data_IF_104274723582
#
_entry.id   IF_104274723582
#
_cell.length_a   1.000
_cell.length_b   1.000
_cell.length_c   1.000
_cell.angle_alpha   90.00
_cell.angle_beta   90.00
_cell.angle_gamma   90.00
#
_symmetry.space_group_name_H-M   'P 1'
#
loop_
_entity.id
_entity.type
_entity.pdbx_description
1 polymer ?
#
# COMPACT_ATOMS: atom_id res chain seq x y z
N UNK A 1 -3.75 17.35 -1.76
CA UNK A 1 -3.54 17.84 -0.01
C UNK A 1 -4.23 16.27 0.49
N UNK A 2 -2.52 15.26 0.69
CA UNK A 2 -2.95 14.25 1.88
C UNK A 2 -2.68 14.67 3.11
N UNK A 3 -3.23 14.13 3.43
CA UNK A 3 -3.65 14.95 5.17
C UNK A 3 -2.68 14.17 6.15
N UNK A 4 -1.24 15.32 6.39
CA UNK A 4 -0.46 15.11 7.38
C UNK A 4 -1.41 14.43 9.09
N UNK A 5 -1.49 13.13 9.13
CA UNK A 5 -2.19 12.23 10.08
C UNK A 5 -1.44 12.14 11.51
N UNK A 6 -1.64 12.97 12.26
CA UNK A 6 -0.94 13.00 13.87
C UNK A 6 -0.47 11.30 14.31
N UNK A 7 0.41 10.93 14.41
CA UNK A 7 0.78 10.09 14.96
C UNK A 7 -0.05 8.83 14.65
N UNK A 8 0.47 7.76 13.83
CA UNK A 8 -0.40 6.73 13.76
C UNK A 8 0.17 5.65 14.88
N UNK A 9 -1.10 5.45 15.54
CA UNK A 9 -1.61 4.29 16.51
C UNK A 9 -1.28 3.31 16.33
N UNK A 10 -0.04 1.95 15.82
CA UNK A 10 -0.93 0.97 15.60
C UNK A 10 -1.30 0.08 16.44
N UNK A 11 -2.23 -0.73 15.77
CA UNK A 11 -3.36 -1.64 16.58
C UNK A 11 -2.20 -2.67 17.32
N UNK A 12 -2.38 -2.98 18.87
CA UNK A 12 -1.68 -3.86 19.74
C UNK A 12 -2.48 -4.92 20.73
N UNK A 13 -2.42 -6.24 19.97
CA UNK A 13 -3.18 -7.19 20.81
C UNK A 13 -2.76 -7.42 21.99
N UNK A 14 -3.44 -7.26 23.29
CA UNK A 14 -2.98 -7.77 24.35
C UNK A 14 -3.70 -8.41 24.90
N UNK A 15 -3.38 -9.86 25.17
CA UNK A 15 -4.04 -10.99 25.78
C UNK A 15 -3.94 -11.37 27.37
N UNK A 16 -4.82 -10.63 27.87
CA UNK A 16 -5.09 -11.19 29.62
C UNK A 16 -5.72 -12.69 30.09
N UNK A 17 -5.00 -13.11 30.50
CA UNK A 17 -5.32 -14.33 31.56
C UNK A 17 -5.24 -16.00 30.59
N UNK A 18 -5.59 -17.03 30.72
CA UNK A 18 -5.74 -18.09 30.08
C UNK A 18 -6.87 -18.46 28.89
N UNK A 19 -6.24 -18.19 27.56
CA UNK A 19 -7.13 -19.27 26.57
C UNK A 19 -6.88 -20.00 26.06
N UNK A 20 -7.94 -21.06 25.57
CA UNK A 20 -7.64 -21.57 24.72
C UNK A 20 -7.03 -21.71 23.36
N UNK A 21 -6.05 -22.72 23.62
CA UNK A 21 -5.28 -22.48 22.52
C UNK A 21 -5.39 -22.48 20.84
N UNK A 22 -6.63 -22.83 20.61
CA UNK A 22 -7.32 -22.36 19.44
C UNK A 22 -7.78 -20.86 19.31
N UNK A 23 -8.09 -20.31 20.32
CA UNK A 23 -8.13 -18.91 20.31
C UNK A 23 -6.50 -18.40 20.40
N UNK A 24 -5.72 -18.52 20.60
CA UNK A 24 -4.49 -17.98 20.95
C UNK A 24 -3.55 -17.87 19.79
N UNK A 25 -4.07 -19.43 18.98
CA UNK A 25 -3.23 -19.30 17.63
C UNK A 25 -4.01 -18.21 16.47
N UNK A 26 -5.19 -18.30 16.43
CA UNK A 26 -5.76 -17.07 16.04
C UNK A 26 -5.85 -15.68 16.27
N UNK A 27 -5.36 -15.76 17.22
CA UNK A 27 -4.94 -13.98 17.67
C UNK A 27 -3.18 -14.28 17.42
N UNK A 28 -2.65 -14.91 17.55
CA UNK A 28 -1.57 -14.50 17.43
C UNK A 28 -1.08 -14.50 15.72
N UNK A 29 -1.94 -15.56 15.14
CA UNK A 29 -1.99 -14.92 13.44
C UNK A 29 -2.48 -13.67 12.84
N UNK A 30 -3.20 -13.12 13.53
CA UNK A 30 -3.62 -11.68 13.90
C UNK A 30 -2.62 -10.31 13.55
N UNK A 31 -1.71 -10.89 15.11
CA UNK A 31 -0.87 -10.24 15.24
C UNK A 31 0.64 -10.25 14.07
N UNK A 32 0.34 -10.98 13.70
CA UNK A 32 1.58 -11.36 12.75
C UNK A 32 1.03 -10.25 11.04
N UNK A 33 -0.10 -11.00 10.81
CA UNK A 33 -0.75 -9.93 9.69
C UNK A 33 -0.45 -8.30 10.42
N UNK A 34 -0.88 -8.52 11.35
CA UNK A 34 -0.84 -6.69 11.64
C UNK A 34 0.94 -6.30 11.39
N UNK A 35 1.88 -6.98 12.40
CA UNK A 35 2.52 -6.50 11.79
C UNK A 35 3.46 -6.45 10.78
N UNK A 36 2.94 -7.53 9.41
CA UNK A 36 3.25 -7.53 8.15
C UNK A 36 2.30 -6.30 7.78
N UNK A 37 1.32 -5.64 8.13
CA UNK A 37 0.55 -4.41 7.30
C UNK A 37 1.68 -3.18 7.59
N UNK A 38 2.09 -3.60 9.22
CA UNK A 38 3.03 -2.26 9.04
C UNK A 38 4.17 -1.93 8.56
N UNK A 39 4.91 -3.34 8.45
CA UNK A 39 6.43 -3.14 8.12
C UNK A 39 5.96 -3.05 6.17
N UNK A 40 5.16 -3.58 5.80
CA UNK A 40 4.79 -3.25 4.21
C UNK A 40 4.41 -1.59 4.15
N UNK A 41 3.55 -1.10 5.31
CA UNK A 41 3.43 0.36 5.29
C UNK A 41 4.67 1.34 5.34
N UNK A 42 5.75 0.89 6.11
CA UNK A 42 6.91 1.92 6.30
C UNK A 42 7.85 1.46 5.09
N UNK A 43 8.27 0.46 4.63
CA UNK A 43 9.16 -0.08 3.67
C UNK A 43 8.52 0.53 2.28
N UNK A 44 6.86 0.46 2.05
CA UNK A 44 6.16 1.29 0.98
C UNK A 44 6.56 2.55 0.46
N UNK A 45 6.67 3.36 1.23
CA UNK A 45 6.84 4.88 1.04
C UNK A 45 8.58 4.70 0.36
N UNK A 46 9.20 4.29 0.98
CA UNK A 46 11.02 4.25 0.75
C UNK A 46 10.80 3.35 -1.00
N UNK A 47 10.36 2.92 -1.11
CA UNK A 47 9.79 1.87 -2.66
C UNK A 47 9.46 2.90 -3.73
N UNK A 48 8.35 3.20 -3.41
CA UNK A 48 7.91 4.34 -3.83
C UNK A 48 8.40 5.27 -4.76
N UNK A 49 9.11 6.14 -3.55
CA UNK A 49 9.34 7.18 -4.03
C UNK A 49 10.96 7.21 -4.73
N UNK A 50 11.69 5.66 -4.52
CA UNK A 50 12.47 5.03 -5.23
C UNK A 50 12.62 4.96 -6.77
N UNK A 51 11.31 3.69 -6.80
CA UNK A 51 10.89 3.60 -8.08
C UNK A 51 10.41 5.10 -9.15
N UNK A 52 9.42 5.65 -8.70
CA UNK A 52 9.90 6.84 -8.86
C UNK A 52 10.47 7.89 -9.47
N UNK A 53 11.20 8.23 -8.32
CA UNK A 53 12.97 8.72 -9.09
C UNK A 53 13.59 7.98 -10.09
N UNK A 54 13.78 6.79 -10.02
CA UNK A 54 13.75 5.49 -11.05
C UNK A 54 13.34 6.09 -12.74
N UNK A 55 11.82 6.03 -12.43
CA UNK A 55 11.49 6.36 -13.82
C UNK A 55 11.91 7.75 -14.70
N UNK A 56 12.29 8.97 -13.54
CA UNK A 56 12.42 10.27 -13.94
C UNK A 56 13.66 10.17 -14.07
N UNK A 57 14.68 9.55 -13.75
CA UNK A 57 16.07 9.14 -14.51
C UNK A 57 16.25 8.96 -15.66
N UNK A 58 15.18 7.19 -16.06
CA UNK A 58 15.14 6.67 -17.47
C UNK A 58 14.90 7.81 -18.09
N UNK A 59 13.61 8.90 -18.13
CA UNK A 59 13.29 9.63 -18.63
C UNK A 59 13.92 10.65 -19.04
N UNK A 60 15.21 10.60 -18.62
CA UNK A 60 16.35 11.93 -18.75
C UNK A 60 17.41 11.84 -19.40
N UNK A 61 17.56 9.68 -19.08
CA UNK A 61 18.72 9.17 -19.73
C UNK A 61 18.74 9.34 -21.15
N UNK A 62 17.97 9.83 -21.89
CA UNK A 62 17.96 9.48 -23.46
C UNK A 62 19.31 9.67 -24.18
N UNK A 63 19.46 10.77 -23.79
CA UNK A 63 20.89 11.56 -24.59
C UNK A 63 22.21 10.41 -24.30
N UNK A 64 22.29 10.13 -23.19
CA UNK A 64 23.33 9.09 -22.54
C UNK A 64 23.02 7.22 -23.52
N UNK A 65 21.42 7.27 -23.53
CA UNK A 65 21.55 5.99 -25.05
C UNK A 65 21.68 6.25 -26.22
N UNK A 66 21.66 7.24 -26.63
CA UNK A 66 21.98 8.10 -28.11
C UNK A 66 23.47 7.69 -27.96
N UNK A 67 24.44 8.14 -27.29
CA UNK A 67 25.81 7.94 -27.06
C UNK A 67 26.33 6.54 -27.14
N UNK A 68 25.56 5.93 -25.83
CA UNK A 68 25.90 4.22 -25.82
C UNK A 68 25.16 3.39 -27.15
N UNK A 69 24.32 3.41 -28.30
CA UNK A 69 24.11 3.14 -28.90
C UNK A 69 25.25 3.12 -30.28
N UNK A 70 25.30 4.61 -30.06
CA UNK A 70 26.75 5.18 -31.27
C UNK A 70 28.01 4.33 -30.97
N UNK A 71 28.29 3.85 -29.39
CA UNK A 71 29.87 3.40 -28.82
C UNK A 71 29.85 2.08 -29.13
N UNK A 72 28.05 1.65 -29.72
CA UNK A 72 28.42 -0.13 -29.66
C UNK A 72 28.06 0.09 -31.07
N UNK A 73 28.32 0.53 -31.94
CA UNK A 73 28.37 0.74 -33.54
C UNK A 73 26.92 0.76 -34.07
N UNK A 74 25.89 0.88 -33.24
CA UNK A 74 24.15 1.34 -33.89
C UNK A 74 24.15 2.23 -34.65
N UNK A 75 23.83 2.55 -35.53
CA UNK A 75 23.52 3.85 -35.82
C UNK A 75 22.21 3.54 -36.78
N UNK A 76 21.14 4.38 -37.17
CA UNK A 76 20.38 5.19 -37.80
C UNK A 76 19.02 4.53 -36.87
N UNK A 77 18.00 3.85 -37.94
CA UNK A 77 16.62 3.33 -37.40
C UNK A 77 16.86 2.15 -36.54
N UNK A 78 18.30 1.02 -36.49
CA UNK A 78 18.53 0.01 -35.37
C UNK A 78 18.64 1.08 -34.07
N UNK A 79 19.47 1.46 -34.20
CA UNK A 79 19.82 2.67 -32.81
C UNK A 79 18.79 3.63 -31.94
N UNK A 80 17.76 3.96 -32.80
CA UNK A 80 16.26 4.69 -32.20
C UNK A 80 15.63 3.41 -31.36
N UNK A 81 15.09 2.55 -32.32
CA UNK A 81 14.55 1.51 -31.94
C UNK A 81 14.93 0.93 -30.33
N UNK A 82 16.18 0.62 -30.56
CA UNK A 82 16.86 0.04 -29.69
C UNK A 82 16.66 0.71 -28.10
N UNK A 83 17.13 1.99 -28.58
CA UNK A 83 17.12 3.02 -27.47
C UNK A 83 15.57 3.31 -26.49
N UNK A 84 14.36 3.35 -27.67
CA UNK A 84 12.96 3.30 -27.41
C UNK A 84 12.53 2.43 -27.02
N UNK A 85 12.98 1.17 -27.66
CA UNK A 85 12.91 0.27 -26.63
C UNK A 85 12.76 -0.25 -24.89
N UNK A 86 14.40 0.08 -25.21
CA UNK A 86 14.79 0.03 -23.62
C UNK A 86 14.29 1.13 -22.36
N UNK A 87 14.10 2.08 -22.92
CA UNK A 87 13.53 3.32 -22.46
C UNK A 87 11.83 3.07 -22.08
N UNK A 88 11.00 2.77 -22.93
CA UNK A 88 9.61 1.79 -22.62
C UNK A 88 9.90 0.43 -22.10
N UNK A 89 10.24 -0.14 -22.31
CA UNK A 89 10.01 -1.59 -21.16
C UNK A 89 10.64 -1.14 -19.66
N UNK A 90 11.54 -0.63 -19.37
CA UNK A 90 12.49 -0.32 -18.23
C UNK A 90 10.87 0.86 -17.40
N UNK A 91 10.42 1.78 -17.92
CA UNK A 91 9.58 2.76 -17.75
C UNK A 91 7.92 1.99 -17.21
N UNK A 92 8.04 0.84 -18.57
CA UNK A 92 6.59 0.55 -18.38
C UNK A 92 6.74 -0.76 -16.89
N UNK A 93 7.94 -1.49 -16.92
CA UNK A 93 8.05 -2.54 -15.80
C UNK A 93 8.35 -1.80 -14.49
N UNK A 94 8.87 -0.76 -14.57
CA UNK A 94 9.10 -0.04 -13.14
C UNK A 94 7.58 0.70 -12.88
N UNK A 95 7.01 1.49 -13.37
CA UNK A 95 5.21 1.69 -13.46
C UNK A 95 4.65 0.91 -13.02
N UNK A 96 4.10 -0.48 -13.38
CA UNK A 96 3.78 -1.44 -12.87
C UNK A 96 4.49 -1.82 -11.62
N UNK A 97 5.58 -2.07 -11.41
CA UNK A 97 5.66 -2.35 -10.01
C UNK A 97 5.58 -1.23 -8.79
N UNK A 98 5.32 -0.31 -9.61
CA UNK A 98 4.67 0.82 -8.39
C UNK A 98 3.79 0.91 -8.43
N UNK A 99 2.42 0.55 -8.88
CA UNK A 99 1.01 0.03 -9.13
C UNK A 99 1.16 -0.89 -7.99
N UNK A 100 1.77 -1.62 -8.18
CA UNK A 100 1.92 -2.99 -7.44
C UNK A 100 1.53 -2.89 -5.30
N UNK A 101 2.87 -1.79 -5.34
CA UNK A 101 3.86 -1.69 -4.23
C UNK A 101 2.57 -0.54 -3.31
N UNK A 102 2.07 0.75 -4.24
CA UNK A 102 0.69 1.42 -3.74
C UNK A 102 -0.63 0.59 -3.40
N UNK A 103 -0.82 -0.24 -4.44
CA UNK A 103 -2.14 -1.54 -4.50
C UNK A 103 -1.97 -1.82 -2.75
N UNK A 104 -0.42 -2.31 -2.66
CA UNK A 104 -0.02 -3.11 -1.54
C UNK A 104 -0.12 -2.48 -0.28
N UNK A 105 0.17 -0.77 -0.42
CA UNK A 105 0.13 -0.13 1.17
C UNK A 105 -1.11 0.40 1.54
N UNK A 106 -1.76 0.36 0.27
CA UNK A 106 -3.42 0.78 0.44
C UNK A 106 -4.40 -0.58 0.92
N UNK A 107 -3.93 -1.74 0.63
CA UNK A 107 -4.51 -3.07 1.54
C UNK A 107 -4.22 -2.72 2.73
N UNK A 108 -2.44 -2.21 3.11
CA UNK A 108 -2.07 -2.40 4.25
C UNK A 108 -3.04 -1.72 5.57
N UNK A 109 -3.11 -0.41 4.80
CA UNK A 109 -3.56 0.77 5.30
C UNK A 109 -5.53 0.49 5.88
N UNK A 110 -6.01 -0.38 4.92
CA UNK A 110 -7.55 -0.61 5.31
C UNK A 110 -7.05 -1.55 6.02
N UNK A 111 -6.72 -2.38 6.13
CA UNK A 111 -6.10 -3.77 7.07
C UNK A 111 -6.01 -3.58 8.57
N UNK A 112 -5.66 -2.50 8.39
CA UNK A 112 -5.34 -1.44 10.24
C UNK A 112 -6.65 -0.56 10.46
N UNK A 113 -7.33 0.17 9.30
CA UNK A 113 -8.28 0.64 9.63
C UNK A 113 -9.44 -0.56 10.02
N UNK A 114 -9.43 -1.39 9.52
CA UNK A 114 -10.65 -2.34 9.80
C UNK A 114 -10.45 -2.94 11.23
N UNK A 115 -9.20 -3.55 11.42
CA UNK A 115 -8.70 -3.63 13.24
C UNK A 115 -9.18 -2.80 13.96
N UNK A 116 -9.22 -1.87 13.84
CA UNK A 116 -9.71 -0.40 14.71
C UNK A 116 -11.01 -0.55 14.71
N UNK A 117 -12.07 -0.53 13.55
CA UNK A 117 -12.98 -0.40 13.75
C UNK A 117 -13.88 -1.41 14.20
N UNK A 118 -13.36 -2.85 13.75
CA UNK A 118 -14.08 -3.78 14.72
C UNK A 118 -14.10 -3.98 15.68
N UNK A 119 -12.15 -3.79 16.40
CA UNK A 119 -12.67 -3.47 17.45
C UNK A 119 -13.05 -2.47 18.32
N UNK A 120 -13.80 -1.50 18.09
CA UNK A 120 -14.43 -0.44 18.34
C UNK A 120 -15.82 -0.98 18.01
N UNK A 121 -16.34 -1.21 17.54
CA UNK A 121 -17.62 -2.17 17.22
C UNK A 121 -18.00 -3.40 18.56
N UNK A 122 -16.81 -3.66 18.73
CA UNK A 122 -16.54 -5.18 19.62
C UNK A 122 -16.37 -4.54 21.51
N UNK A 123 -16.37 -3.24 21.19
CA UNK A 123 -15.80 -2.61 22.71
C UNK A 123 -14.58 -2.96 23.46
N UNK A 124 -13.49 -3.41 22.71
CA UNK A 124 -12.33 -4.20 22.96
C UNK A 124 -11.41 -3.60 23.00
N UNK A 125 -11.45 -2.11 22.56
CA UNK A 125 -10.55 -1.08 22.12
C UNK A 125 -9.82 -0.48 23.33
N UNK A 126 -8.70 -0.63 23.80
CA UNK A 126 -9.21 0.34 24.87
C UNK A 126 -9.01 1.80 24.87
N UNK A 127 -9.54 2.41 26.26
CA UNK A 127 -9.99 4.01 26.49
C UNK A 127 -9.18 4.83 25.25
N UNK A 128 -8.05 4.76 24.70
CA UNK A 128 -7.08 5.31 24.11
C UNK A 128 -7.63 5.44 22.13
N UNK A 129 -8.19 4.55 21.97
CA UNK A 129 -8.70 3.46 20.96
C UNK A 129 -9.81 3.97 20.18
N UNK A 130 -10.75 3.93 21.25
CA UNK A 130 -12.39 4.59 21.29
C UNK A 130 -12.31 6.07 19.95
N UNK A 131 -11.14 7.21 20.40
CA UNK A 131 -11.50 8.16 20.10
C UNK A 131 -11.04 8.14 18.95
N UNK A 132 -10.45 7.28 18.17
CA UNK A 132 -9.95 7.21 16.63
C UNK A 132 -10.87 6.65 15.76
N UNK A 133 -11.73 5.52 16.33
CA UNK A 133 -13.19 5.10 15.50
C UNK A 133 -14.25 5.54 15.21
N UNK A 134 -14.27 6.80 15.90
CA UNK A 134 -15.40 7.37 15.98
C UNK A 134 -15.95 8.47 14.68
N UNK A 135 -14.95 8.28 13.79
CA UNK A 135 -14.35 9.18 12.70
C UNK A 135 -14.83 9.28 11.18
N UNK A 136 -15.37 7.72 10.87
CA UNK A 136 -15.14 7.20 9.95
C UNK A 136 -16.71 6.52 9.20
N UNK A 137 -17.35 6.20 10.10
CA UNK A 137 -18.94 5.51 9.33
C UNK A 137 -19.89 6.48 9.44
N UNK A 138 -20.00 7.42 8.67
CA UNK A 138 -21.13 7.71 7.61
C UNK A 138 -21.19 6.56 6.70
N UNK A 139 -21.20 5.50 6.50
CA UNK A 139 -21.48 4.67 5.57
C UNK A 139 -23.33 4.29 5.46
N UNK A 140 -24.06 4.69 4.30
CA UNK A 140 -25.78 5.03 4.50
C UNK A 140 -25.89 2.88 5.17
N UNK A 141 -26.88 2.66 5.96
CA UNK A 141 -27.70 1.95 6.33
C UNK A 141 -28.52 1.66 5.28
N UNK A 142 -28.26 0.42 4.66
CA UNK A 142 -29.46 0.14 3.14
C UNK A 142 -30.29 -0.57 4.56
N UNK A 143 -31.59 -0.07 4.43
CA UNK A 143 -33.03 -0.19 4.75
C UNK A 143 -33.25 -1.33 4.09
N UNK A 144 -33.65 -2.45 4.39
CA UNK A 144 -33.66 -3.64 3.95
C UNK A 144 -35.57 -3.38 3.60
N UNK A 145 -35.90 -2.29 3.79
CA UNK A 145 -37.63 -2.11 3.69
C UNK A 145 -38.22 -0.99 3.29
N UNK A 146 -37.51 -0.38 2.27
CA UNK A 146 -37.96 0.42 0.89
C UNK A 146 -37.84 0.35 -0.92
N UNK A 147 -38.00 -1.32 -0.61
CA UNK A 147 -37.69 -1.89 -2.29
C UNK A 147 -38.98 -2.95 -1.99
N UNK A 148 -40.36 -2.03 -2.50
CA UNK A 148 -41.43 -2.88 -3.07
C UNK A 148 -41.68 -2.37 -4.14
N UNK A 149 -41.65 -3.20 -5.50
CA UNK A 149 -41.57 -2.86 -6.35
C UNK A 149 -43.67 -2.83 -6.42
N UNK A 150 -43.78 -1.31 -6.78
CA UNK A 150 -44.97 -0.76 -7.41
C UNK A 150 -44.94 -0.59 -8.61
#
# INVERSE_FOLDING_TARGET
MRCSTPFVTFPVIVVNGNIPDQLQRKLHKLKTLIAHSIATLEHADNLITKIGESIKQISESHNDLDRLCSEAGLKGQKAIRAAENFTWNLRWLLKSQLSVVSKSQDEAQDIITQVFDTGGVLGILSSRGTACSRRKYSRVVHNPSTDSPL
#
